data_IF_592033927618
#
_entry.id   IF_592033927618
#
_cell.length_a   1.000
_cell.length_b   1.000
_cell.length_c   1.000
_cell.angle_alpha   90.00
_cell.angle_beta   90.00
_cell.angle_gamma   90.00
#
_symmetry.space_group_name_H-M   'P 1'
#
loop_
_entity.id
_entity.type
_entity.pdbx_description
1 polymer ?
#
# COMPACT_ATOMS: atom_id res chain seq x y z
N UNK A 1 10.48 27.03 -9.70
CA UNK A 1 9.55 27.82 -8.70
C UNK A 1 10.51 27.02 -7.77
N UNK A 2 10.38 27.20 -6.72
CA UNK A 2 10.17 26.83 -4.91
C UNK A 2 8.58 26.60 -5.37
N UNK A 3 8.12 25.45 -4.49
CA UNK A 3 6.76 24.88 -3.88
C UNK A 3 6.92 24.88 -2.52
N UNK A 4 5.27 24.45 -2.32
CA UNK A 4 5.19 24.24 -0.55
C UNK A 4 5.45 23.11 -0.16
N UNK A 5 5.63 22.67 0.59
CA UNK A 5 5.69 21.42 1.16
C UNK A 5 4.76 20.57 2.12
N UNK A 6 4.21 19.34 1.74
CA UNK A 6 3.30 19.22 2.50
C UNK A 6 4.05 18.44 4.09
N UNK A 7 3.26 18.94 5.03
CA UNK A 7 4.48 18.84 6.16
C UNK A 7 2.90 17.97 7.16
N UNK A 8 3.03 17.22 7.69
CA UNK A 8 2.35 16.35 9.44
C UNK A 8 1.52 17.46 9.42
N UNK A 9 0.20 17.45 10.04
CA UNK A 9 -0.58 16.08 9.29
C UNK A 9 -1.76 15.92 8.38
N UNK A 10 -0.70 16.62 7.05
CA UNK A 10 -1.54 16.32 5.80
C UNK A 10 -1.58 15.42 4.99
N UNK A 11 -2.52 14.20 5.66
CA UNK A 11 -2.57 13.09 4.69
C UNK A 11 -2.21 12.98 3.43
N UNK A 12 -2.58 13.80 2.28
CA UNK A 12 -2.26 14.08 1.21
C UNK A 12 -0.83 12.99 0.70
N UNK A 13 -0.13 13.03 1.64
CA UNK A 13 1.21 12.31 1.73
C UNK A 13 1.12 10.48 1.82
N UNK A 14 0.15 10.54 1.83
CA UNK A 14 -0.37 9.08 1.60
C UNK A 14 -0.16 8.67 0.79
N UNK A 15 -1.19 9.47 -0.12
CA UNK A 15 -1.85 8.92 -2.00
C UNK A 15 -0.49 7.68 -2.38
N UNK A 16 -1.11 6.71 -2.93
CA UNK A 16 0.01 6.35 -3.74
C UNK A 16 0.09 6.84 -5.20
N UNK A 17 1.10 7.19 -5.90
CA UNK A 17 1.06 8.02 -6.75
C UNK A 17 1.03 7.29 -8.01
N UNK A 18 0.19 8.68 -9.12
CA UNK A 18 0.22 7.78 -10.21
C UNK A 18 1.32 7.71 -11.30
N UNK A 19 1.46 7.06 -12.15
CA UNK A 19 2.36 6.34 -12.98
C UNK A 19 2.14 7.87 -14.38
N UNK A 20 3.26 8.26 -14.08
CA UNK A 20 3.08 9.50 -15.49
C UNK A 20 3.06 8.99 -17.04
N UNK A 21 2.44 9.59 -17.70
CA UNK A 21 2.00 8.65 -18.93
C UNK A 21 2.05 9.69 -20.24
N UNK A 22 2.04 11.48 -19.86
CA UNK A 22 2.47 12.06 -20.85
C UNK A 22 3.77 13.23 -20.35
N UNK A 23 4.78 13.05 -21.38
CA UNK A 23 6.04 13.39 -20.68
C UNK A 23 6.08 14.87 -21.76
N UNK A 24 5.39 16.09 -21.41
CA UNK A 24 4.77 17.47 -21.85
C UNK A 24 5.57 17.95 -21.07
N UNK A 25 5.86 19.37 -21.35
CA UNK A 25 6.40 20.61 -20.62
C UNK A 25 5.72 20.56 -19.19
N UNK A 26 4.74 20.50 -18.93
CA UNK A 26 4.50 20.48 -17.94
C UNK A 26 5.24 19.53 -16.31
N UNK A 27 5.15 18.11 -16.92
CA UNK A 27 6.27 17.58 -16.03
C UNK A 27 7.90 17.99 -16.04
N UNK A 28 8.34 18.56 -17.39
CA UNK A 28 9.49 19.21 -17.19
C UNK A 28 9.88 20.21 -16.16
N UNK A 29 8.88 21.11 -16.30
CA UNK A 29 8.51 22.17 -15.05
C UNK A 29 8.33 21.97 -14.09
N UNK A 30 7.94 20.78 -13.53
CA UNK A 30 7.47 20.20 -12.36
C UNK A 30 8.69 20.15 -11.86
N UNK A 31 9.44 19.23 -12.77
CA UNK A 31 10.50 18.55 -12.23
C UNK A 31 11.66 19.43 -11.79
N UNK A 32 11.79 20.52 -12.39
CA UNK A 32 12.65 21.97 -12.49
C UNK A 32 12.20 22.77 -10.81
N UNK A 33 10.58 22.74 -10.81
CA UNK A 33 9.87 23.30 -9.97
C UNK A 33 10.27 22.12 -8.00
N UNK A 34 10.65 21.01 -8.29
CA UNK A 34 10.89 20.26 -7.59
C UNK A 34 12.55 20.38 -6.86
N UNK A 35 13.14 20.43 -8.41
CA UNK A 35 14.60 20.85 -8.07
C UNK A 35 15.04 21.96 -7.49
N UNK A 36 14.47 23.10 -7.50
CA UNK A 36 14.44 24.22 -7.04
C UNK A 36 13.84 24.30 -5.94
N UNK A 37 13.12 23.33 -4.90
CA UNK A 37 12.74 23.20 -3.82
C UNK A 37 13.52 22.43 -3.10
N UNK A 38 14.08 21.73 -3.72
CA UNK A 38 15.43 20.61 -3.45
C UNK A 38 16.05 21.67 -2.75
N UNK A 39 17.21 22.30 -3.53
CA UNK A 39 17.98 23.69 -2.76
C UNK A 39 17.17 24.52 -1.94
N UNK A 40 15.96 24.48 -2.33
CA UNK A 40 15.80 25.99 -0.96
C UNK A 40 15.67 25.54 0.19
N UNK A 41 15.86 24.02 0.45
CA UNK A 41 15.19 23.23 2.11
C UNK A 41 16.84 22.87 2.25
N UNK A 42 17.86 22.83 1.51
CA UNK A 42 18.87 22.02 1.61
C UNK A 42 18.83 20.20 2.15
N UNK A 43 17.67 20.12 0.45
CA UNK A 43 17.35 18.55 0.97
C UNK A 43 17.92 17.39 0.03
N UNK A 44 18.10 16.40 0.19
CA UNK A 44 18.85 15.28 -0.75
C UNK A 44 18.02 15.29 -1.50
N UNK A 45 16.74 15.40 -1.97
CA UNK A 45 15.84 14.62 -3.11
C UNK A 45 14.53 14.80 -2.72
N UNK A 46 13.26 14.87 -3.46
CA UNK A 46 12.36 15.11 -3.19
C UNK A 46 11.46 13.85 -4.29
N UNK A 47 9.73 13.70 -3.57
CA UNK A 47 9.17 13.12 -4.40
C UNK A 47 7.97 13.40 -4.79
N UNK A 48 7.40 13.57 -5.82
CA UNK A 48 6.55 14.83 -6.25
C UNK A 48 5.34 15.14 -5.34
N UNK A 49 5.01 13.99 -4.81
CA UNK A 49 3.86 13.86 -3.71
C UNK A 49 4.40 14.90 -2.52
N UNK A 50 5.28 14.89 -2.25
CA UNK A 50 5.77 15.90 -1.07
C UNK A 50 5.79 17.55 -1.32
N UNK A 51 5.55 17.96 -2.51
CA UNK A 51 4.89 19.22 -3.29
C UNK A 51 3.22 19.25 -3.51
N UNK A 52 2.61 18.16 -3.25
CA UNK A 52 1.24 18.12 -3.24
C UNK A 52 0.99 17.68 -5.09
N UNK A 53 1.62 16.81 -5.70
CA UNK A 53 1.68 16.45 -7.16
C UNK A 53 1.74 14.64 -6.82
N UNK A 54 0.24 13.81 -6.78
CA UNK A 54 0.79 12.26 -6.56
C UNK A 54 0.97 11.89 -7.92
N UNK A 55 2.02 11.85 -8.53
CA UNK A 55 2.60 11.56 -9.90
C UNK A 55 4.21 10.88 -8.99
N UNK A 56 4.60 9.77 -10.13
CA UNK A 56 5.54 8.92 -9.96
C UNK A 56 6.99 9.89 -10.45
N UNK A 57 7.03 10.73 -9.68
CA UNK A 57 8.50 11.47 -10.28
C UNK A 57 8.98 11.77 -9.07
N UNK A 58 10.14 11.74 -8.82
CA UNK A 58 11.35 11.74 -7.64
C UNK A 58 12.30 12.05 -8.44
N UNK A 59 13.28 13.29 -7.74
CA UNK A 59 14.24 13.45 -7.83
C UNK A 59 15.31 13.78 -6.53
N UNK A 60 16.20 13.36 -6.91
CA UNK A 60 17.52 13.10 -5.97
C UNK A 60 19.31 13.42 -6.01
N UNK A 61 19.54 13.99 -5.18
CA UNK A 61 20.96 14.63 -5.89
C UNK A 61 21.62 13.34 -5.37
N UNK A 62 22.83 13.02 -6.44
CA UNK A 62 24.11 12.21 -6.29
C UNK A 62 25.00 12.54 -5.45
N UNK A 63 25.87 12.15 -5.28
CA UNK A 63 27.32 12.57 -4.15
C UNK A 63 27.93 13.69 -4.91
N UNK A 64 27.68 14.28 -5.97
CA UNK A 64 28.60 15.22 -6.50
C UNK A 64 27.61 16.28 -6.31
N UNK A 65 26.34 15.98 -5.97
CA UNK A 65 25.39 17.08 -5.95
C UNK A 65 24.26 17.43 -7.80
N UNK A 66 24.65 16.36 -8.39
CA UNK A 66 23.86 16.85 -9.43
C UNK A 66 22.58 15.96 -8.94
N UNK A 67 21.38 16.08 -9.97
CA UNK A 67 20.10 15.89 -9.70
C UNK A 67 19.99 14.57 -10.85
N UNK A 68 19.59 13.41 -9.78
CA UNK A 68 18.95 12.38 -10.93
C UNK A 68 17.62 12.56 -10.90
N UNK A 69 17.11 12.08 -11.76
CA UNK A 69 15.80 11.90 -12.06
C UNK A 69 15.19 10.94 -12.43
N UNK A 70 14.10 10.53 -11.96
CA UNK A 70 13.04 9.20 -11.31
C UNK A 70 12.15 9.27 -11.94
N UNK A 71 11.37 8.77 -13.32
CA UNK A 71 10.19 8.67 -13.69
C UNK A 71 9.35 7.08 -13.56
N UNK A 72 8.67 7.00 -12.96
CA UNK A 72 7.43 5.88 -12.70
C UNK A 72 8.75 4.87 -12.66
N UNK A 73 9.49 4.49 -11.01
CA UNK A 73 10.89 4.23 -11.00
C UNK A 73 10.10 2.81 -10.10
N UNK A 74 10.66 1.85 -10.54
CA UNK A 74 10.57 0.58 -9.93
C UNK A 74 11.94 -0.32 -9.78
N UNK A 75 12.17 -0.69 -7.95
CA UNK A 75 13.38 -1.39 -7.89
C UNK A 75 13.50 -2.61 -8.02
N UNK A 76 14.37 -3.31 -8.88
CA UNK A 76 14.33 -4.62 -9.32
C UNK A 76 15.07 -5.55 -8.88
N UNK A 77 16.03 -4.96 -7.91
CA UNK A 77 17.03 -5.99 -7.31
C UNK A 77 17.46 -4.68 -5.93
N UNK A 78 17.43 -6.02 -5.01
CA UNK A 78 17.98 -5.30 -3.40
C UNK A 78 18.78 -6.65 -2.69
N UNK A 79 19.93 -5.97 -2.34
CA UNK A 79 20.88 -6.83 -1.68
C UNK A 79 21.16 -5.85 -0.57
N UNK A 80 21.73 -6.58 0.81
CA UNK A 80 23.07 -6.15 2.25
C UNK A 80 21.23 -5.76 2.79
N UNK A 81 21.86 -5.28 4.33
CA UNK A 81 20.69 -4.60 5.20
C UNK A 81 21.68 -3.92 5.69
N UNK A 82 21.26 -2.27 6.10
CA UNK A 82 22.39 -1.97 6.68
C UNK A 82 21.00 -0.60 7.24
N UNK A 83 21.57 -0.19 9.26
CA UNK A 83 20.64 0.33 9.75
C UNK A 83 20.85 2.27 8.82
N UNK A 84 19.98 2.84 8.87
CA UNK A 84 19.93 3.94 8.33
C UNK A 84 19.40 4.99 9.07
N UNK A 85 19.46 6.59 10.05
CA UNK A 85 19.29 7.19 10.51
C UNK A 85 18.83 8.11 9.52
N UNK A 86 17.55 8.24 9.37
CA UNK A 86 16.18 8.86 9.04
C UNK A 86 15.65 10.12 9.64
N UNK A 87 15.78 11.04 8.62
CA UNK A 87 14.62 12.11 9.01
C UNK A 87 13.76 12.46 7.36
N UNK A 88 12.76 13.18 7.65
CA UNK A 88 12.02 13.62 6.46
C UNK A 88 11.54 15.24 7.21
N UNK A 89 11.28 15.94 5.53
CA UNK A 89 10.72 17.65 5.69
C UNK A 89 9.18 17.42 6.01
N UNK A 90 8.37 16.41 5.64
CA UNK A 90 7.37 15.86 6.43
C UNK A 90 6.89 16.15 7.79
N UNK A 91 7.43 16.09 8.37
CA UNK A 91 8.04 15.90 9.89
C UNK A 91 9.10 16.05 10.92
N UNK A 92 8.66 17.40 10.92
CA UNK A 92 9.49 18.31 12.07
C UNK A 92 10.91 17.95 12.44
N UNK A 93 11.60 17.53 13.48
CA UNK A 93 13.00 17.22 13.84
C UNK A 93 12.82 15.75 14.35
N UNK A 94 11.80 15.00 14.15
CA UNK A 94 12.29 13.55 14.26
C UNK A 94 12.97 12.70 13.38
N UNK A 95 13.47 12.18 14.18
CA UNK A 95 15.05 10.93 13.89
C UNK A 95 14.31 9.36 14.18
N UNK A 96 14.47 8.39 12.96
CA UNK A 96 14.51 7.06 13.74
C UNK A 96 15.39 6.02 12.84
N UNK A 97 15.84 5.05 13.49
CA UNK A 97 16.72 4.52 12.21
C UNK A 97 15.86 3.55 11.75
N UNK A 98 15.90 3.03 10.44
CA UNK A 98 15.36 2.21 9.65
C UNK A 98 16.31 1.15 9.00
N UNK A 99 16.07 -0.34 8.92
CA UNK A 99 16.74 -0.83 8.33
C UNK A 99 16.51 -0.70 6.24
N UNK A 100 17.59 -0.73 5.89
CA UNK A 100 17.23 -0.52 4.12
C UNK A 100 18.45 -1.38 3.63
N UNK A 101 18.08 -1.22 2.21
CA UNK A 101 19.39 -2.57 1.64
C UNK A 101 20.49 -1.52 0.87
N UNK A 102 21.48 -2.09 1.75
CA UNK A 102 22.86 -1.46 1.02
C UNK A 102 22.94 -0.87 -0.34
N UNK A 103 22.50 -2.12 -1.39
CA UNK A 103 22.72 -1.91 -2.88
C UNK A 103 20.86 -2.04 -3.39
N UNK A 104 20.79 -1.28 -4.36
CA UNK A 104 19.45 -1.81 -4.92
C UNK A 104 19.90 -1.57 -6.72
N UNK A 105 19.11 -1.90 -7.56
CA UNK A 105 19.23 -1.68 -8.56
C UNK A 105 17.89 -1.71 -9.56
N UNK A 106 17.65 -0.80 -9.80
CA UNK A 106 16.47 -0.21 -10.34
C UNK A 106 15.76 0.05 -11.56
N UNK A 107 14.78 0.22 -12.45
CA UNK A 107 14.29 0.78 -13.83
C UNK A 107 13.65 2.40 -13.11
N UNK A 108 13.66 3.08 -14.54
CA UNK A 108 13.28 4.00 -13.88
C UNK A 108 13.24 4.87 -15.87
N UNK A 109 12.28 5.97 -16.01
CA UNK A 109 11.83 6.59 -17.33
C UNK A 109 12.42 7.87 -17.13
N UNK A 110 13.51 8.42 -18.13
CA UNK A 110 14.19 9.97 -17.78
C UNK A 110 12.65 10.99 -18.44
N UNK A 111 13.55 12.33 -18.22
CA UNK A 111 12.11 12.82 -18.63
C UNK A 111 11.61 12.90 -19.76
N UNK A 112 12.07 12.13 -20.87
CA UNK A 112 11.95 12.16 -22.34
C UNK A 112 11.15 11.07 -22.70
N UNK A 113 11.15 10.34 -21.37
CA UNK A 113 10.09 8.71 -21.37
C UNK A 113 11.12 7.65 -21.61
N UNK A 114 12.09 8.18 -21.86
CA UNK A 114 13.13 7.08 -22.44
C UNK A 114 13.31 6.13 -21.44
N UNK A 115 13.42 4.58 -21.45
CA UNK A 115 13.69 3.78 -20.31
C UNK A 115 15.16 3.55 -20.24
N UNK A 116 15.95 3.60 -18.35
CA UNK A 116 16.26 3.64 -18.24
C UNK A 116 16.98 2.92 -16.89
N UNK A 117 18.28 2.59 -16.23
CA UNK A 117 18.69 1.26 -15.10
C UNK A 117 19.68 1.83 -14.78
N UNK A 118 19.71 2.20 -13.25
CA UNK A 118 20.42 2.71 -12.36
C UNK A 118 20.89 1.36 -11.52
N UNK A 119 22.62 1.35 -11.21
CA UNK A 119 22.62 0.56 -9.94
C UNK A 119 23.01 1.68 -8.63
N UNK A 120 22.56 1.56 -7.41
CA UNK A 120 22.78 1.94 -6.64
C UNK A 120 23.59 1.69 -5.14
N UNK A 121 24.35 2.30 -4.78
CA UNK A 121 24.81 1.20 -3.21
C UNK A 121 25.28 2.56 -2.26
N UNK A 122 25.49 2.13 -0.84
CA UNK A 122 25.90 2.96 -0.08
C UNK A 122 24.82 4.53 0.33
N UNK A 123 25.31 5.56 0.35
CA UNK A 123 24.38 6.33 1.00
C UNK A 123 23.07 6.65 -0.71
N UNK A 124 23.66 6.59 -1.69
CA UNK A 124 23.09 6.92 -3.21
C UNK A 124 21.22 5.82 -2.51
N UNK A 125 22.06 4.46 -2.15
CA UNK A 125 21.12 3.58 -2.46
C UNK A 125 19.98 3.79 -1.51
N UNK A 126 20.47 4.39 -0.07
CA UNK A 126 19.81 4.87 0.60
C UNK A 126 18.46 6.05 0.14
N UNK A 127 19.37 7.55 0.07
CA UNK A 127 18.55 8.44 -0.37
C UNK A 127 17.64 8.01 -1.28
N UNK A 128 17.49 7.39 -2.39
CA UNK A 128 16.66 6.93 -3.69
C UNK A 128 15.46 5.99 -2.90
N UNK A 129 15.93 4.86 -1.83
CA UNK A 129 14.72 3.89 -1.46
C UNK A 129 14.19 5.25 -0.39
N UNK A 130 14.74 6.11 0.07
CA UNK A 130 13.98 6.53 1.05
C UNK A 130 13.02 7.66 0.24
N UNK A 131 12.99 8.25 -0.72
CA UNK A 131 12.18 9.07 -1.65
C UNK A 131 11.27 8.31 -2.19
N UNK A 132 11.55 6.49 -2.71
CA UNK A 132 10.62 5.99 -3.35
C UNK A 132 9.47 5.35 -2.13
N UNK A 133 9.91 5.41 -1.33
CA UNK A 133 8.84 5.32 -0.48
C UNK A 133 7.32 6.02 -0.25
N UNK A 134 7.90 7.63 -0.54
CA UNK A 134 6.47 8.24 -1.01
C UNK A 134 6.13 8.17 -2.01
N UNK A 135 6.51 7.97 -2.91
CA UNK A 135 6.08 7.59 -4.35
C UNK A 135 4.91 6.27 -3.94
N UNK A 136 4.87 5.22 -3.13
CA UNK A 136 4.04 4.09 -2.75
C UNK A 136 3.23 4.21 -1.01
N UNK A 137 2.75 5.96 -1.05
CA UNK A 137 2.24 6.22 -0.12
C UNK A 137 2.56 6.02 1.52
N UNK A 138 3.78 6.21 1.37
CA UNK A 138 4.14 5.67 2.32
C UNK A 138 5.82 6.89 3.15
N UNK A 139 6.24 6.45 4.17
CA UNK A 139 7.56 7.18 4.67
C UNK A 139 8.59 6.32 5.70
N UNK A 140 9.50 6.99 6.44
CA UNK A 140 10.10 5.65 6.97
C UNK A 140 8.86 5.65 8.04
N UNK A 141 7.48 6.17 8.80
CA UNK A 141 7.10 5.63 9.37
C UNK A 141 6.26 4.83 9.33
N UNK A 142 5.60 4.25 8.08
CA UNK A 142 5.21 3.35 7.18
C UNK A 142 6.23 1.60 7.93
N UNK A 143 7.60 2.02 7.64
CA UNK A 143 7.92 0.83 8.26
C UNK A 143 8.47 0.71 9.39
N UNK A 144 7.74 1.67 10.83
CA UNK A 144 7.86 1.31 12.12
C UNK A 144 7.10 0.34 12.71
N UNK A 145 7.08 -0.48 13.74
CA UNK A 145 6.39 -0.90 14.27
C UNK A 145 5.10 -0.29 14.51
N UNK A 146 3.80 -0.60 15.19
CA UNK A 146 2.31 -0.03 14.88
C UNK A 146 2.76 0.26 16.45
N UNK A 147 2.79 -0.08 17.63
CA UNK A 147 3.46 0.73 18.78
C UNK A 147 4.94 1.41 19.01
N UNK A 148 6.34 1.78 17.79
CA UNK A 148 6.62 2.40 17.88
C UNK A 148 5.50 4.12 16.92
N UNK A 149 4.43 3.90 16.23
CA UNK A 149 3.88 4.83 15.62
C UNK A 149 3.04 5.76 16.29
N UNK A 150 2.04 4.69 17.20
CA UNK A 150 1.45 5.74 18.10
C UNK A 150 2.42 6.18 19.14
N UNK A 151 3.82 5.87 19.48
CA UNK A 151 4.47 6.22 20.40
C UNK A 151 4.71 7.62 19.94
N UNK A 152 5.06 8.04 18.53
CA UNK A 152 5.30 9.03 17.71
C UNK A 152 4.41 9.96 18.08
N UNK A 153 3.39 9.15 17.46
CA UNK A 153 1.79 10.07 17.46
C UNK A 153 1.81 11.03 19.06
N UNK A 154 2.22 10.39 19.76
CA UNK A 154 1.76 10.79 21.34
C UNK A 154 2.96 12.51 21.49
N UNK A 155 4.46 11.49 21.13
CA UNK A 155 5.52 12.29 21.15
C UNK A 155 4.84 14.05 20.26
N UNK A 156 4.37 13.56 19.20
CA UNK A 156 4.03 14.86 18.18
C UNK A 156 2.86 15.80 18.54
N UNK A 157 2.27 15.12 19.40
CA UNK A 157 0.78 15.52 20.14
C UNK A 157 1.06 16.60 21.52
N UNK A 158 2.60 16.24 22.13
CA UNK A 158 3.01 16.94 23.36
C UNK A 158 3.53 18.10 22.40
N UNK A 159 3.74 18.47 21.53
CA UNK A 159 4.37 19.39 20.30
C UNK A 159 2.94 20.11 20.00
N UNK A 160 2.02 19.72 20.10
CA UNK A 160 0.44 20.45 19.48
C UNK A 160 0.01 20.06 18.41
N UNK A 161 1.21 18.82 17.86
CA UNK A 161 0.69 18.74 16.37
C UNK A 161 -0.16 17.06 16.60
N UNK A 162 -1.36 17.18 16.15
CA UNK A 162 -2.40 16.16 16.23
C UNK A 162 -2.64 15.59 14.78
N UNK A 163 -2.79 14.51 14.53
CA UNK A 163 -2.88 13.53 13.49
C UNK A 163 -2.55 11.86 13.95
N UNK A 164 -2.82 11.29 13.24
CA UNK A 164 -2.54 9.71 13.20
C UNK A 164 -1.64 8.89 12.09
N UNK A 165 -0.87 8.23 11.66
CA UNK A 165 -0.22 7.81 10.89
C UNK A 165 -1.10 6.04 10.14
N UNK A 166 -1.90 5.82 11.49
CA UNK A 166 -2.80 5.02 10.51
C UNK A 166 -3.67 5.76 10.06
N UNK A 167 -3.42 5.90 8.88
CA UNK A 167 -4.53 5.92 7.60
C UNK A 167 -5.02 4.96 7.16
N UNK A 168 -5.52 4.05 7.86
CA UNK A 168 -6.97 2.61 8.35
C UNK A 168 -7.49 4.07 7.77
N UNK A 169 -7.54 4.03 6.51
CA UNK A 169 -8.56 5.36 5.95
C UNK A 169 -9.90 4.42 5.87
N UNK A 170 -10.44 4.85 6.13
CA UNK A 170 -12.53 4.26 6.87
C UNK A 170 -12.15 3.21 5.77
N UNK A 171 -12.09 2.21 6.89
CA UNK A 171 -12.57 0.69 6.73
C UNK A 171 -12.54 0.23 4.95
N UNK A 172 -12.03 0.10 3.97
CA UNK A 172 -11.91 0.49 2.87
C UNK A 172 -13.25 -0.96 3.17
N UNK A 173 -14.28 -0.18 2.04
CA UNK A 173 -14.96 -1.45 1.46
C UNK A 173 -14.90 -2.60 1.34
N UNK A 174 -13.88 -3.03 0.19
CA UNK A 174 -13.28 -4.40 0.35
C UNK A 174 -13.24 -4.60 1.66
N UNK A 175 -12.25 -4.31 2.51
CA UNK A 175 -12.11 -5.12 3.86
C UNK A 175 -13.29 -5.72 4.58
N UNK A 176 -13.93 -4.75 4.40
CA UNK A 176 -15.29 -4.87 5.21
C UNK A 176 -16.01 -6.45 4.71
N UNK A 177 -15.97 -6.83 3.27
CA UNK A 177 -16.22 -7.50 2.57
C UNK A 177 -15.74 -8.94 2.62
N UNK A 178 -14.48 -8.85 3.02
CA UNK A 178 -13.52 -9.69 3.41
C UNK A 178 -13.92 -10.31 4.83
N UNK A 179 -14.06 -9.36 5.52
CA UNK A 179 -14.01 -9.78 7.13
C UNK A 179 -14.95 -10.48 7.56
N UNK A 180 -16.17 -9.94 6.37
CA UNK A 180 -17.49 -10.49 6.66
C UNK A 180 -17.59 -12.07 5.99
N UNK A 181 -16.71 -12.32 4.98
CA UNK A 181 -17.08 -13.40 4.10
C UNK A 181 -16.05 -14.34 5.25
N UNK A 182 -15.16 -14.09 5.48
CA UNK A 182 -14.42 -14.16 6.79
C UNK A 182 -14.87 -15.21 7.61
N UNK A 183 -15.75 -14.23 8.64
CA UNK A 183 -16.65 -14.96 9.90
C UNK A 183 -17.61 -15.85 9.50
N UNK A 184 -18.40 -15.98 8.30
CA UNK A 184 -19.00 -16.84 7.48
C UNK A 184 -18.41 -17.85 7.59
N UNK A 185 -17.10 -17.79 6.51
CA UNK A 185 -16.40 -19.19 6.16
C UNK A 185 -16.01 -20.23 7.14
N UNK A 186 -15.71 -18.94 8.56
CA UNK A 186 -15.41 -20.21 9.63
C UNK A 186 -16.68 -20.78 10.39
N UNK A 187 -18.05 -19.94 10.25
CA UNK A 187 -18.49 -20.63 10.66
C UNK A 187 -19.36 -21.84 9.99
N UNK A 188 -19.16 -21.80 8.54
CA UNK A 188 -19.52 -23.05 7.90
C UNK A 188 -18.12 -24.08 8.17
N UNK A 189 -17.28 -23.78 8.76
CA UNK A 189 -16.24 -24.65 8.47
C UNK A 189 -16.04 -25.40 10.37
N UNK A 190 -16.91 -24.52 10.87
CA UNK A 190 -17.40 -25.17 12.48
C UNK A 190 -18.75 -26.20 12.35
N UNK A 191 -19.65 -26.12 11.27
CA UNK A 191 -20.25 -27.12 11.07
C UNK A 191 -19.97 -28.00 10.48
N UNK A 192 -19.00 -27.93 9.66
CA UNK A 192 -18.53 -29.98 9.53
C UNK A 192 -18.07 -30.78 10.88
N UNK A 193 -17.63 -30.50 12.02
CA UNK A 193 -17.63 -30.97 12.94
C UNK A 193 -18.97 -31.35 14.07
N UNK A 194 -19.83 -31.22 12.86
CA UNK A 194 -21.41 -31.89 13.85
C UNK A 194 -21.50 -33.38 13.79
N UNK A 195 -20.84 -33.79 12.55
CA UNK A 195 -20.84 -35.36 13.29
C UNK A 195 -20.19 -35.89 14.24
N UNK A 196 -19.60 -35.39 14.67
CA UNK A 196 -18.73 -35.90 15.95
C UNK A 196 -19.62 -35.91 16.86
N UNK A 197 -20.72 -34.92 16.92
CA UNK A 197 -21.52 -35.44 18.68
C UNK A 197 -23.11 -35.35 17.47
N UNK A 198 -23.66 -36.27 19.19
CA UNK A 198 -24.87 -36.71 18.92
C UNK A 198 -26.07 -36.36 18.77
N UNK A 199 -25.96 -35.20 17.66
CA UNK A 199 -26.88 -34.13 16.88
C UNK A 199 -28.20 -34.89 16.87
N UNK A 200 -29.64 -34.80 17.13
CA UNK A 200 -30.93 -35.09 16.48
C UNK A 200 -30.59 -34.73 14.86
N UNK A 201 -31.32 -35.38 14.26
CA UNK A 201 -31.70 -35.38 13.08
C UNK A 201 -32.51 -33.78 12.50
N UNK A 202 -33.07 -32.97 12.90
CA UNK A 202 -33.75 -31.99 12.78
C UNK A 202 -32.59 -30.89 13.30
N UNK A 203 -31.67 -30.53 14.67
CA UNK A 203 -30.66 -30.09 14.01
C UNK A 203 -29.65 -29.78 13.29
N UNK A 204 -29.24 -31.17 12.89
CA UNK A 204 -28.20 -31.11 11.22
C UNK A 204 -29.13 -30.90 10.17
N UNK A 205 -30.18 -30.73 10.03
CA UNK A 205 -31.51 -30.58 8.91
C UNK A 205 -30.44 -28.84 8.87
N UNK A 206 -31.10 -28.18 10.11
CA UNK A 206 -31.12 -26.90 10.57
C UNK A 206 -29.23 -26.43 10.58
N UNK A 207 -28.20 -26.71 10.79
CA UNK A 207 -26.83 -26.29 10.59
C UNK A 207 -26.88 -26.83 9.03
N UNK A 208 -27.01 -27.63 8.36
CA UNK A 208 -27.16 -28.18 6.71
C UNK A 208 -27.96 -26.82 5.95
N UNK A 209 -29.08 -26.76 6.42
CA UNK A 209 -29.54 -25.20 5.62
C UNK A 209 -28.91 -23.63 6.05
N UNK A 210 -28.64 -23.74 7.24
CA UNK A 210 -27.48 -22.90 7.46
C UNK A 210 -26.13 -22.40 6.66
N UNK A 211 -25.96 -23.92 6.50
CA UNK A 211 -24.50 -23.58 5.53
C UNK A 211 -24.84 -23.47 4.42
N UNK A 212 -26.14 -23.58 3.38
CA UNK A 212 -26.75 -23.56 2.23
C UNK A 212 -26.92 -21.98 1.76
N UNK A 213 -27.59 -21.70 3.30
CA UNK A 213 -27.81 -20.01 3.37
C UNK A 213 -26.30 -19.00 3.36
N UNK A 214 -25.21 -19.33 4.47
CA UNK A 214 -24.00 -19.01 3.73
C UNK A 214 -23.43 -18.78 2.79
N UNK A 215 -23.43 -20.42 2.12
CA UNK A 215 -22.80 -20.25 0.99
C UNK A 215 -23.25 -19.23 -0.22
N UNK A 216 -24.65 -19.12 -0.34
CA UNK A 216 -25.63 -18.37 -1.03
C UNK A 216 -25.00 -16.80 -0.92
N UNK A 217 -24.74 -16.49 0.48
CA UNK A 217 -24.76 -14.79 0.82
C UNK A 217 -22.78 -14.83 0.53
N UNK A 218 -22.58 -15.77 1.04
CA UNK A 218 -20.76 -15.65 0.55
C UNK A 218 -20.74 -15.39 -0.95
N UNK A 219 -21.08 -16.07 -2.05
CA UNK A 219 -21.23 -16.28 -3.57
C UNK A 219 -21.55 -14.42 -3.81
N UNK A 220 -22.87 -13.90 -3.12
CA UNK A 220 -23.08 -12.50 -3.22
C UNK A 220 -22.18 -11.13 -2.79
N UNK A 221 -21.76 -11.82 -1.62
CA UNK A 221 -20.09 -10.86 -0.83
C UNK A 221 -19.07 -11.20 -1.47
N UNK A 222 -18.98 -11.84 -2.38
CA UNK A 222 -17.88 -11.74 -3.30
C UNK A 222 -18.12 -11.46 -4.58
N UNK A 223 -19.10 -11.15 -5.32
CA UNK A 223 -19.50 -10.67 -6.66
C UNK A 223 -19.63 -9.30 -5.87
N UNK A 224 -20.25 -8.93 -4.56
CA UNK A 224 -19.85 -6.95 -4.54
C UNK A 224 -18.54 -7.04 -3.80
N UNK A 225 -17.56 -7.64 -3.36
CA UNK A 225 -16.04 -7.14 -2.96
C UNK A 225 -15.88 -7.29 -4.50
N UNK A 226 -15.94 -8.13 -5.57
CA UNK A 226 -15.33 -7.80 -6.67
C UNK A 226 -15.89 -6.53 -7.34
N UNK A 227 -17.47 -6.36 -7.42
CA UNK A 227 -17.65 -5.07 -7.94
C UNK A 227 -17.14 -4.23 -7.42
N UNK A 228 -17.04 -3.94 -5.91
CA UNK A 228 -16.25 -2.70 -5.45
C UNK A 228 -15.09 -2.64 -5.63
N UNK A 229 -14.19 -3.89 -5.91
CA UNK A 229 -12.63 -3.71 -5.68
C UNK A 229 -12.45 -3.40 -7.23
N UNK A 230 -12.93 -3.50 -8.12
CA UNK A 230 -13.19 -3.02 -9.35
C UNK A 230 -13.55 -1.46 -9.51
N UNK A 231 -14.72 -1.30 -9.01
CA UNK A 231 -14.99 0.74 -8.72
C UNK A 231 -13.65 1.32 -8.07
N UNK A 232 -13.38 0.78 -7.20
CA UNK A 232 -12.02 1.65 -6.38
C UNK A 232 -10.96 1.62 -6.59
N UNK A 233 -10.59 0.08 -7.80
CA UNK A 233 -9.43 0.43 -8.39
C UNK A 233 -9.53 0.97 -10.22
N UNK A 234 -10.71 1.56 -10.23
CA UNK A 234 -10.75 2.44 -11.10
C UNK A 234 -10.84 3.84 -10.93
N UNK A 235 -11.15 4.63 -9.73
CA UNK A 235 -11.08 5.81 -9.53
C UNK A 235 -9.56 6.27 -8.97
N UNK A 236 -8.79 5.27 -8.17
CA UNK A 236 -7.18 5.03 -8.33
C UNK A 236 -6.44 4.84 -9.00
N UNK A 237 -6.22 5.99 -10.10
CA UNK A 237 -5.45 5.78 -11.78
C UNK A 237 -4.15 5.73 -10.90
N UNK A 238 -3.64 3.94 -10.63
CA UNK A 238 -2.24 3.85 -10.75
C UNK A 238 -2.00 2.33 -10.71
N UNK A 239 -1.45 1.53 -11.66
CA UNK A 239 -1.31 -0.14 -12.03
C UNK A 239 -2.89 -0.45 -12.18
N UNK A 240 -3.49 -0.31 -13.25
CA UNK A 240 -4.44 -1.60 -13.92
C UNK A 240 -3.88 -2.90 -13.86
N UNK A 241 -2.75 -3.37 -13.98
CA UNK A 241 -2.35 -4.62 -14.20
C UNK A 241 -1.60 -5.59 -12.89
N UNK A 242 -1.29 -4.72 -11.47
CA UNK A 242 -1.00 -5.39 -10.46
C UNK A 242 -1.47 -5.94 -9.42
N UNK A 243 -2.82 -4.15 -9.48
CA UNK A 243 -3.79 -4.44 -8.41
C UNK A 243 -5.34 -5.20 -9.12
N UNK A 244 -5.31 -5.93 -10.39
CA UNK A 244 -6.32 -6.61 -11.01
C UNK A 244 -6.15 -7.37 -10.82
N UNK A 245 -4.84 -8.18 -10.60
CA UNK A 245 -4.01 -9.85 -10.52
C UNK A 245 -4.58 -10.48 -8.45
N UNK A 246 -4.07 -8.93 -7.89
CA UNK A 246 -4.62 -8.83 -6.26
C UNK A 246 -5.83 -9.36 -5.93
N UNK A 247 -6.93 -8.24 -6.54
CA UNK A 247 -8.58 -8.71 -6.33
C UNK A 247 -9.09 -10.04 -6.76
N UNK A 248 -8.50 -10.47 -8.31
CA UNK A 248 -9.28 -11.55 -8.67
C UNK A 248 -8.68 -12.60 -7.62
N UNK A 249 -7.19 -12.87 -7.68
CA UNK A 249 -6.71 -13.40 -6.96
C UNK A 249 -7.28 -13.82 -5.10
N UNK A 250 -7.77 -12.84 -4.67
CA UNK A 250 -8.69 -12.87 -3.38
C UNK A 250 -10.25 -13.09 -3.81
N UNK A 251 -10.85 -12.65 -4.79
CA UNK A 251 -12.38 -13.24 -5.68
C UNK A 251 -12.37 -14.88 -5.60
N UNK A 252 -11.20 -15.42 -6.27
CA UNK A 252 -10.48 -16.59 -6.71
C UNK A 252 -11.17 -17.93 -5.35
N UNK A 253 -9.75 -17.18 -4.68
CA UNK A 253 -9.77 -18.07 -2.93
C UNK A 253 -11.07 -18.16 -2.49
N UNK A 254 -11.80 -16.70 -2.16
CA UNK A 254 -12.89 -17.18 -1.10
C UNK A 254 -13.77 -18.13 -2.33
N UNK A 255 -14.18 -18.25 -3.77
CA UNK A 255 -15.17 -18.87 -4.55
C UNK A 255 -14.73 -20.44 -4.24
N UNK A 256 -13.45 -20.67 -4.41
CA UNK A 256 -12.93 -21.90 -4.27
C UNK A 256 -12.94 -22.37 -2.79
N UNK A 257 -12.76 -21.19 -1.28
CA UNK A 257 -13.22 -21.85 -0.12
C UNK A 257 -14.55 -22.18 -0.35
N UNK A 258 -15.61 -21.41 -0.57
CA UNK A 258 -16.98 -21.58 -0.57
C UNK A 258 -17.86 -22.93 -1.07
N UNK A 259 -16.75 -23.17 -2.43
CA UNK A 259 -17.40 -24.16 -3.22
C UNK A 259 -16.64 -25.42 -2.55
N UNK A 260 -15.72 -25.82 -1.43
CA UNK A 260 -15.15 -26.32 -0.87
C UNK A 260 -15.93 -26.91 0.70
N UNK A 261 -16.02 -25.92 1.05
CA UNK A 261 -16.58 -26.08 2.45
C UNK A 261 -18.39 -26.51 1.93
N UNK A 262 -19.00 -26.15 1.19
CA UNK A 262 -20.04 -26.46 0.51
C UNK A 262 -20.35 -27.60 0.31
N UNK A 263 -19.22 -28.48 -0.54
CA UNK A 263 -19.32 -29.75 -0.95
C UNK A 263 -19.01 -30.68 0.13
N UNK A 264 -17.98 -30.25 1.41
CA UNK A 264 -17.93 -31.11 2.61
C UNK A 264 -19.50 -31.05 3.34
N UNK A 265 -19.78 -30.06 3.41
CA UNK A 265 -21.18 -29.38 4.41
C UNK A 265 -22.13 -30.44 3.52
N UNK A 266 -22.56 -30.61 2.28
CA UNK A 266 -23.21 -32.16 1.27
C UNK A 266 -23.09 -32.99 1.65
N UNK A 267 -21.63 -33.49 2.34
CA UNK A 267 -21.20 -34.59 2.07
C UNK A 267 -21.66 -35.26 4.22
N UNK A 268 -21.14 -33.90 4.92
CA UNK A 268 -20.62 -34.45 6.05
C UNK A 268 -21.85 -34.34 6.92
N UNK A 269 -23.02 -32.75 6.54
CA UNK A 269 -23.81 -32.86 7.26
C UNK A 269 -25.31 -32.59 6.99
N UNK A 270 -25.19 -33.12 6.15
CA UNK A 270 -26.81 -32.95 5.53
C UNK A 270 -27.32 -34.68 6.09
N UNK A 271 -28.53 -34.53 6.35
CA UNK A 271 -29.00 -34.74 7.67
C UNK A 271 -29.51 -36.47 6.59
#
# INVERSE_FOLDING_TARGET
MVKDLVVYPDSRIDLVSADVRYFDDALVMLIDDMKDTVEAHNADGLAAIQVAYPLSVVVVKDDAGNFLEFINPRIIKKQGSVASLERTLYLGDVERTIERYERISLIYQDRHGVQQSLQAEGALSLRIQRKFDYVFGGSFVTKMSADARKGLEKELAHSGIVGTFDSDGPVSGREYFKSMMTKLLVLEFLTLFTPLFEFETDTRAMFYTFDVYASVILILLNIGYFAYAKYEASRVISCTGCQVVSFMSVSLKYFLMTALLFGASYYLVQP
#
